data_IF_761385991994
#
_entry.id   IF_761385991994
#
_cell.length_a   1.000
_cell.length_b   1.000
_cell.length_c   1.000
_cell.angle_alpha   90.00
_cell.angle_beta   90.00
_cell.angle_gamma   90.00
#
_symmetry.space_group_name_H-M   'P 1'
#
loop_
_entity.id
_entity.type
_entity.pdbx_description
1 polymer ?
#
# COMPACT_ATOMS: atom_id res chain seq x y z
N UNK A 1 -20.97 14.56 -7.98
CA UNK A 1 -22.26 13.92 -7.18
C UNK A 1 -23.06 13.23 -7.18
N UNK A 2 -23.37 12.22 -6.74
CA UNK A 2 -24.73 11.66 -6.67
C UNK A 2 -25.95 12.72 -5.78
N UNK A 3 -27.02 12.07 -5.98
CA UNK A 3 -28.60 12.04 -5.08
C UNK A 3 -27.98 11.94 -3.21
N UNK A 4 -27.08 10.66 -3.48
CA UNK A 4 -26.77 10.29 -1.99
C UNK A 4 -25.68 11.17 -1.60
N UNK A 5 -25.36 11.86 -1.91
CA UNK A 5 -24.07 12.44 -1.86
C UNK A 5 -22.16 11.81 -1.99
N UNK A 6 -22.58 11.07 -2.63
CA UNK A 6 -21.53 10.30 -3.00
C UNK A 6 -20.62 10.92 -4.17
N UNK A 7 -19.20 10.59 -3.63
CA UNK A 7 -18.26 11.37 -4.94
C UNK A 7 -17.72 10.01 -5.99
N UNK A 8 -17.88 9.52 -7.28
CA UNK A 8 -17.71 8.83 -8.50
C UNK A 8 -16.31 9.02 -8.83
N UNK A 9 -15.39 8.21 -8.68
CA UNK A 9 -13.96 8.21 -9.50
C UNK A 9 -14.16 8.21 -11.12
N UNK A 10 -14.34 8.74 -11.71
CA UNK A 10 -13.77 8.26 -13.17
C UNK A 10 -13.10 6.88 -13.42
N UNK A 11 -13.76 5.89 -14.34
CA UNK A 11 -13.05 4.74 -14.77
C UNK A 11 -11.27 4.60 -15.25
N UNK A 12 -10.99 5.63 -16.02
CA UNK A 12 -9.94 5.93 -16.53
C UNK A 12 -8.67 6.88 -15.36
N UNK A 13 -9.36 7.44 -14.14
CA UNK A 13 -8.31 7.57 -12.67
C UNK A 13 -8.24 6.64 -11.69
N UNK A 14 -9.31 5.47 -12.00
CA UNK A 14 -9.10 4.59 -10.91
C UNK A 14 -8.16 3.53 -11.46
N UNK A 15 -7.66 3.41 -12.78
CA UNK A 15 -7.17 2.32 -13.88
C UNK A 15 -5.53 3.07 -13.28
N UNK A 16 -5.71 4.52 -13.66
CA UNK A 16 -4.29 4.81 -13.50
C UNK A 16 -3.78 5.12 -12.40
N UNK A 17 -4.43 4.76 -10.78
CA UNK A 17 -4.15 4.86 -9.53
C UNK A 17 -3.94 3.42 -9.13
N UNK A 18 -4.30 2.15 -9.65
CA UNK A 18 -4.65 0.70 -9.72
C UNK A 18 -4.99 0.30 -8.55
N UNK A 19 -6.57 1.47 -8.54
CA UNK A 19 -7.62 1.17 -7.74
C UNK A 19 -8.50 -0.13 -7.92
N UNK A 20 -8.48 -1.19 -6.43
CA UNK A 20 -8.95 -2.20 -6.59
C UNK A 20 -10.30 -2.09 -5.57
N UNK A 21 -11.18 -2.54 -6.21
CA UNK A 21 -12.56 -3.14 -4.97
C UNK A 21 -11.97 -3.17 -3.59
N UNK A 22 -12.65 -2.18 -2.82
CA UNK A 22 -12.43 -2.29 -1.37
C UNK A 22 -11.31 -1.43 -0.85
N UNK A 23 -10.54 -0.96 -1.98
CA UNK A 23 -9.53 0.22 -1.39
C UNK A 23 -9.92 0.87 -0.53
N UNK A 24 -9.31 1.01 0.87
CA UNK A 24 -9.50 2.16 1.96
C UNK A 24 -8.56 3.74 2.00
N UNK A 25 -9.29 4.90 1.77
CA UNK A 25 -9.08 6.04 2.03
C UNK A 25 -8.90 6.49 2.99
N UNK A 26 -8.09 7.41 3.50
CA UNK A 26 -8.06 8.71 4.26
C UNK A 26 -8.71 9.48 3.46
N UNK A 27 -9.11 10.08 4.32
CA UNK A 27 -9.90 11.99 3.39
C UNK A 27 -9.50 12.84 4.55
N UNK A 28 -8.30 14.36 3.50
CA UNK A 28 -7.99 15.06 4.15
C UNK A 28 -8.67 16.28 3.44
N UNK A 29 -9.50 17.45 4.33
CA UNK A 29 -9.53 18.43 3.86
C UNK A 29 -9.15 19.07 3.74
N UNK A 30 -8.85 20.22 3.03
CA UNK A 30 -7.60 21.12 3.05
C UNK A 30 -7.94 22.41 2.56
N UNK A 31 -8.56 23.08 3.46
CA UNK A 31 -9.33 24.45 2.75
C UNK A 31 -10.68 24.49 2.31
N UNK A 32 -10.83 24.13 0.45
CA UNK A 32 -11.83 24.05 -0.15
C UNK A 32 -11.46 22.49 -1.25
N UNK A 33 -10.42 22.07 -0.78
CA UNK A 33 -10.04 20.79 -1.54
C UNK A 33 -9.99 19.66 -0.49
N UNK A 34 -10.57 18.29 -1.30
CA UNK A 34 -10.27 17.30 -0.30
C UNK A 34 -9.33 16.45 -1.22
N UNK A 35 -8.52 15.82 -0.53
CA UNK A 35 -7.21 14.96 -0.72
C UNK A 35 -7.93 13.64 -0.17
N UNK A 36 -7.61 12.23 -1.61
CA UNK A 36 -7.65 10.94 -0.85
C UNK A 36 -6.30 10.68 -1.03
N UNK A 37 -5.79 9.98 0.29
CA UNK A 37 -4.65 9.38 0.44
C UNK A 37 -4.90 7.96 0.45
N UNK A 38 -4.30 6.74 0.17
CA UNK A 38 -4.78 5.68 0.35
C UNK A 38 -4.20 5.12 1.84
N UNK A 39 -5.26 4.33 2.36
CA UNK A 39 -5.20 3.97 3.52
C UNK A 39 -3.83 3.22 4.05
N UNK A 40 -2.97 4.00 4.56
CA UNK A 40 -1.66 3.15 5.11
C UNK A 40 -2.04 1.52 5.77
N UNK A 41 -1.74 0.73 4.97
CA UNK A 41 -1.99 -0.73 5.47
C UNK A 41 -0.88 -0.73 7.04
N UNK A 42 -1.34 -1.20 7.80
CA UNK A 42 -0.65 -1.16 9.53
C UNK A 42 1.11 -1.19 8.95
N UNK A 43 1.49 -0.37 9.13
CA UNK A 43 2.68 -0.51 8.76
C UNK A 43 3.25 -0.96 9.38
N UNK A 44 4.37 -1.92 9.18
CA UNK A 44 5.49 -2.88 10.06
C UNK A 44 6.21 -2.10 10.60
N UNK A 45 6.80 -2.36 12.15
CA UNK A 45 7.18 -1.74 12.79
C UNK A 45 8.61 -1.56 12.36
N UNK A 46 9.58 -0.74 12.55
CA UNK A 46 10.58 -0.76 12.27
C UNK A 46 11.35 -1.35 13.35
N UNK A 47 12.23 -2.44 13.47
CA UNK A 47 12.93 -2.75 14.95
C UNK A 47 14.47 -2.32 14.74
N UNK A 48 15.18 -2.46 15.85
CA UNK A 48 16.67 -2.62 15.12
C UNK A 48 17.40 -4.24 15.08
N UNK A 49 17.90 -4.45 14.27
CA UNK A 49 18.71 -6.00 14.60
C UNK A 49 19.86 -5.63 14.15
N UNK A 50 21.19 -5.74 14.50
CA UNK A 50 22.60 -5.60 14.69
C UNK A 50 23.19 -4.29 14.02
N UNK A 51 22.18 -2.88 14.70
CA UNK A 51 22.49 -1.89 14.37
C UNK A 51 21.72 -1.55 12.81
N UNK A 52 21.01 -2.22 12.30
CA UNK A 52 19.96 -2.01 11.10
C UNK A 52 18.68 -1.96 11.16
N UNK A 53 18.16 -0.61 10.98
CA UNK A 53 16.51 -0.78 10.90
C UNK A 53 15.61 -1.96 10.08
N UNK A 54 15.41 -2.45 10.58
CA UNK A 54 14.23 -4.03 9.83
C UNK A 54 13.03 -3.54 9.93
N UNK A 55 12.16 -4.29 9.21
CA UNK A 55 10.54 -4.36 9.28
C UNK A 55 10.54 -5.91 10.35
N UNK A 56 9.83 -5.51 11.19
CA UNK A 56 9.09 -6.67 11.79
C UNK A 56 9.19 -7.61 11.44
N UNK A 57 9.51 -8.96 11.99
CA UNK A 57 9.16 -10.14 11.30
C UNK A 57 7.44 -9.97 11.13
N UNK A 58 6.82 -10.71 10.20
CA UNK A 58 5.29 -11.53 10.02
C UNK A 58 5.24 -13.21 11.09
N UNK A 59 4.67 -13.02 11.92
CA UNK A 59 4.31 -14.54 11.66
C UNK A 59 3.66 -15.44 10.64
N UNK A 60 4.44 -16.64 10.44
CA UNK A 60 3.90 -17.51 9.74
C UNK A 60 4.99 -17.39 8.75
N UNK A 61 5.63 -16.06 8.38
CA UNK A 61 6.12 -16.29 6.86
C UNK A 61 7.98 -16.29 7.33
N UNK A 62 8.38 -17.71 6.53
CA UNK A 62 9.55 -17.56 6.87
C UNK A 62 10.22 -17.66 4.88
N UNK A 63 11.16 -16.77 5.09
CA UNK A 63 11.56 -16.75 3.33
C UNK A 63 12.99 -17.23 3.80
N UNK A 64 13.53 -18.04 3.13
CA UNK A 64 14.90 -18.65 2.65
C UNK A 64 15.58 -18.14 2.05
N UNK A 65 17.07 -18.60 2.00
CA UNK A 65 18.09 -18.06 1.09
C UNK A 65 17.66 -18.40 -0.68
N UNK A 66 16.98 -19.74 -0.43
CA UNK A 66 16.67 -20.14 -1.75
C UNK A 66 15.57 -19.25 -2.58
N UNK A 67 14.55 -19.14 -1.47
CA UNK A 67 13.71 -18.16 -2.02
C UNK A 67 13.90 -16.53 -2.39
N UNK A 68 14.73 -15.76 -1.35
CA UNK A 68 15.20 -15.15 -2.07
C UNK A 68 16.17 -14.63 -3.25
N UNK A 69 16.98 -15.86 -3.51
CA UNK A 69 18.07 -16.29 -5.33
C UNK A 69 16.62 -16.20 -5.84
N UNK A 70 15.82 -16.87 -6.07
CA UNK A 70 14.48 -17.14 -6.65
C UNK A 70 13.79 -16.11 -7.55
N UNK A 71 13.32 -15.19 -6.20
CA UNK A 71 12.89 -13.95 -6.11
C UNK A 71 14.21 -12.72 -7.33
N UNK A 72 15.00 -13.01 -6.59
CA UNK A 72 16.22 -12.16 -7.62
C UNK A 72 16.50 -12.29 -8.73
N UNK A 73 16.54 -13.43 -9.03
CA UNK A 73 17.10 -14.22 -10.20
C UNK A 73 16.11 -14.12 -11.31
N UNK A 74 14.30 -13.99 -10.89
CA UNK A 74 13.49 -13.61 -11.54
C UNK A 74 12.64 -12.00 -12.06
N UNK A 75 13.68 -10.91 -11.36
CA UNK A 75 13.40 -9.28 -11.66
C UNK A 75 14.30 -9.01 -12.36
N UNK A 76 15.85 -10.04 -12.45
CA UNK A 76 16.70 -9.42 -13.46
C UNK A 76 17.03 -9.96 -15.04
N UNK A 77 15.50 -10.56 -15.74
CA UNK A 77 15.31 -10.63 -16.90
C UNK A 77 14.30 -9.05 -17.13
#
# INVERSE_FOLDING_TARGET
MDRAGRIVLPKPVRDQLHLETGAEFELVVDGWSLRLEPAAPPIRQVVEVDGWPVLEPVDGTAITDADVRRLRDADQR
#
